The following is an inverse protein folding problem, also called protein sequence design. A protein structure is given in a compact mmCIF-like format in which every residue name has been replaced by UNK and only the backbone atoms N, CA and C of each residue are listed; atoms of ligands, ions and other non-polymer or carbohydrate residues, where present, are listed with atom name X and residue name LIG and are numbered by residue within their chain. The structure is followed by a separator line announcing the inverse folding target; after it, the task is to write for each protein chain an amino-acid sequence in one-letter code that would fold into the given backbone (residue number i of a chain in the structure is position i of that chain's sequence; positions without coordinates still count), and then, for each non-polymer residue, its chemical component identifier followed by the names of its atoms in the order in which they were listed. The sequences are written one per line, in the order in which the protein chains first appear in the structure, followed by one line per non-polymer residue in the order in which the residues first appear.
data_IF_664500261179
#
_entry.id   IF_664500261179
#
_cell.length_a   1.000
_cell.length_b   1.000
_cell.length_c   1.000
_cell.angle_alpha   90.00
_cell.angle_beta   90.00
_cell.angle_gamma   90.00
#
_symmetry.space_group_name_H-M   'P 1'
#
loop_
_entity.id
_entity.type
_entity.pdbx_description
1 polymer ?
#
# COMPACT_ATOMS: atom_id res chain seq x y z
N UNK A 1 -15.30 -8.33 6.52
CA UNK A 1 -16.46 -7.10 6.74
C UNK A 1 -16.58 -6.41 7.55
N UNK A 2 -15.80 -5.20 7.11
CA UNK A 2 -15.94 -4.25 7.98
C UNK A 2 -16.89 -2.80 7.71
N UNK A 3 -17.82 -2.57 8.38
CA UNK A 3 -19.41 -2.05 8.37
C UNK A 3 -19.03 -0.10 8.13
N UNK A 4 -17.80 0.33 8.22
CA UNK A 4 -16.93 1.53 7.77
C UNK A 4 -16.54 1.56 6.44
N UNK A 5 -15.99 2.78 5.62
CA UNK A 5 -15.34 2.80 4.75
C UNK A 5 -13.61 3.14 5.47
N UNK A 6 -13.85 3.19 6.67
CA UNK A 6 -12.15 3.18 7.20
C UNK A 6 -11.48 1.86 6.98
N UNK A 7 -12.33 0.67 7.30
CA UNK A 7 -12.07 -0.65 7.90
C UNK A 7 -11.69 -0.81 5.87
N UNK A 8 -12.35 -0.71 4.99
CA UNK A 8 -12.06 -0.84 3.54
C UNK A 8 -10.57 -0.89 4.05
N UNK A 9 -10.22 0.88 4.44
CA UNK A 9 -8.81 1.20 3.53
C UNK A 9 -7.70 0.52 4.41
N UNK A 10 -7.83 0.62 5.67
CA UNK A 10 -7.55 -0.36 6.52
C UNK A 10 -7.30 -1.60 5.95
N UNK A 11 -8.03 -2.50 5.36
CA UNK A 11 -8.19 -3.98 4.84
C UNK A 11 -7.18 -3.96 3.66
N UNK A 12 -6.77 -2.62 2.79
CA UNK A 12 -6.18 -2.50 1.73
C UNK A 12 -4.59 -2.26 1.76
N UNK A 13 -4.72 -0.97 2.50
CA UNK A 13 -3.41 -0.86 3.24
C UNK A 13 -2.32 -2.37 3.55
N UNK A 14 -3.37 -3.23 4.72
CA UNK A 14 -2.56 -4.57 4.72
C UNK A 14 -2.18 -5.42 3.75
N UNK A 15 -3.03 -5.71 3.17
CA UNK A 15 -3.41 -6.33 1.64
C UNK A 15 -1.65 -5.83 1.25
N UNK A 16 -1.58 -4.16 0.66
CA UNK A 16 -0.57 -3.90 0.22
C UNK A 16 0.77 -4.66 0.96
N UNK A 17 1.27 -4.40 2.01
CA UNK A 17 2.14 -4.75 2.80
C UNK A 17 2.10 -6.09 2.94
N UNK A 18 1.12 -6.93 3.06
CA UNK A 18 1.11 -8.24 2.38
C UNK A 18 2.07 -8.93 1.79
N UNK A 19 1.65 -7.97 0.31
CA UNK A 19 1.76 -8.24 -1.17
C UNK A 19 3.14 -8.04 -1.42
N UNK A 20 4.03 -6.51 -0.87
CA UNK A 20 5.47 -6.22 -0.61
C UNK A 20 6.46 -7.60 -0.59
N UNK A 21 5.60 -7.92 1.46
CA UNK A 21 6.41 -9.00 1.99
C UNK A 21 6.52 -10.22 1.06
N UNK A 22 5.48 -10.52 0.42
CA UNK A 22 5.51 -11.91 -0.62
C UNK A 22 6.69 -11.51 -1.50
N UNK A 23 6.58 -10.83 -2.51
CA UNK A 23 7.78 -10.04 -3.65
C UNK A 23 8.92 -9.96 -3.33
N UNK A 24 9.27 -9.37 -1.73
CA UNK A 24 10.66 -9.49 -1.08
C UNK A 24 10.83 -10.73 -0.80
N UNK A 25 9.97 -11.73 -0.41
CA UNK A 25 10.54 -13.20 0.20
C UNK A 25 10.88 -13.64 -1.10
N UNK A 26 10.19 -13.85 -2.09
CA UNK A 26 10.38 -14.13 -3.39
C UNK A 26 11.80 -13.73 -4.18
N UNK A 27 11.92 -12.48 -4.19
CA UNK A 27 13.45 -11.66 -4.61
C UNK A 27 14.40 -12.47 -3.45
N UNK A 28 14.25 -12.36 -2.06
CA UNK A 28 15.44 -13.27 -1.35
C UNK A 28 15.59 -14.75 -2.16
N UNK A 29 14.82 -15.29 -2.31
CA UNK A 29 14.54 -16.92 -2.44
C UNK A 29 15.25 -17.09 -4.06
N UNK A 30 15.16 -16.33 -5.07
CA UNK A 30 15.38 -16.19 -6.44
C UNK A 30 17.13 -15.38 -6.32
N UNK A 31 17.27 -14.44 -5.57
CA UNK A 31 18.71 -13.83 -5.07
C UNK A 31 18.84 -12.46 -6.33
N UNK A 32 17.73 -12.16 -6.78
CA UNK A 32 17.91 -10.80 -8.09
C UNK A 32 17.09 -9.96 -7.34
N UNK A 33 18.13 -8.61 -7.20
CA UNK A 33 17.74 -7.71 -7.00
C UNK A 33 16.51 -6.86 -7.37
N UNK A 34 16.34 -7.29 -9.05
CA UNK A 34 15.26 -6.78 -9.33
C UNK A 34 13.64 -6.70 -8.31
N UNK A 35 13.44 -7.67 -7.62
CA UNK A 35 12.33 -7.79 -6.82
C UNK A 35 12.49 -6.90 -5.40
N UNK A 36 13.78 -6.67 -5.12
CA UNK A 36 13.70 -5.60 -4.26
C UNK A 36 13.62 -4.39 -4.28
N UNK A 37 13.85 -3.94 -5.80
CA UNK A 37 13.04 -2.63 -6.78
C UNK A 37 11.45 -2.65 -6.72
N UNK A 38 11.26 -3.61 -6.91
CA UNK A 38 9.74 -3.94 -7.17
C UNK A 38 9.09 -3.65 -5.83
N UNK A 39 9.59 -4.14 -4.82
CA UNK A 39 8.83 -4.46 -3.32
C UNK A 39 9.43 -2.62 -2.67
N UNK A 40 10.30 -1.85 -2.82
CA UNK A 40 10.31 -0.81 -2.82
C UNK A 40 9.21 0.23 -3.44
N UNK A 41 9.41 0.29 -4.69
CA UNK A 41 8.08 0.85 -5.21
C UNK A 41 6.88 0.50 -5.01
N UNK A 42 6.53 -0.72 -4.71
CA UNK A 42 4.97 -0.90 -3.51
C UNK A 42 5.19 -0.27 -2.63
N UNK A 43 5.99 -0.29 -2.11
CA UNK A 43 6.25 0.74 -0.42
C UNK A 43 5.96 1.51 -1.00
N UNK A 44 6.86 2.88 -1.31
CA UNK A 44 6.38 3.77 -2.17
C UNK A 44 4.82 4.53 -2.49
N UNK A 45 4.51 3.40 -3.98
CA UNK A 45 3.11 3.63 -3.97
C UNK A 45 1.89 3.14 -2.39
N UNK A 46 2.28 2.21 -1.90
CA UNK A 46 1.23 2.14 -0.71
C UNK A 46 1.11 3.40 0.15
N UNK A 47 2.09 3.99 0.56
CA UNK A 47 2.17 5.07 1.46
C UNK A 47 1.15 6.13 1.04
N UNK A 48 1.26 6.57 -0.49
CA UNK A 48 0.76 7.44 -1.20
C UNK A 48 -0.34 6.95 -0.97
N UNK A 49 -1.01 6.29 -1.80
CA UNK A 49 -2.28 5.71 -1.72
C UNK A 49 -3.22 6.07 0.18
N UNK A 50 -2.50 4.98 1.06
CA UNK A 50 -3.16 5.03 2.19
C UNK A 50 -3.03 6.87 2.64
N UNK A 51 -1.98 7.48 2.47
CA UNK A 51 -2.71 8.77 2.81
C UNK A 51 -3.48 9.63 1.73
N UNK A 52 -3.42 9.50 0.75
CA UNK A 52 -4.41 9.89 -0.12
C UNK A 52 -5.71 9.53 0.43
N UNK A 53 -5.86 8.59 0.82
CA UNK A 53 -7.21 7.78 1.08
C UNK A 53 -7.22 8.86 2.75
N UNK A 54 -6.51 8.40 3.38
CA UNK A 54 -6.71 9.46 4.65
C UNK A 54 -7.48 10.77 4.60
N UNK A 55 -6.65 11.76 3.90
CA UNK A 55 -6.93 12.94 3.35
C UNK A 55 -8.62 12.85 2.61
N UNK A 56 -8.69 11.80 1.81
CA UNK A 56 -10.23 11.94 1.44
C UNK A 56 -10.98 12.17 2.44
N UNK A 57 -10.71 10.56 3.38
CA UNK A 57 -11.82 10.51 4.52
C UNK A 57 -11.96 11.65 5.53
N UNK A 58 -11.01 12.29 5.68
CA UNK A 58 -10.63 13.89 6.96
C UNK A 58 -11.52 14.44 5.82
N UNK A 59 -11.53 14.97 4.35
CA UNK A 59 -11.81 16.22 4.02
C UNK A 59 -12.71 16.47 3.12
N UNK A 60 -13.16 14.64 2.68
CA UNK A 60 -14.27 14.73 1.23
C UNK A 60 -13.39 15.11 -0.15
N UNK A 61 -12.52 15.35 -0.29
CA UNK A 61 -11.27 16.22 -1.54
C UNK A 61 -10.01 15.54 -0.90
N UNK A 62 -9.08 15.29 -1.99
CA UNK A 62 -7.97 14.65 -2.16
C UNK A 62 -6.93 15.88 -2.22
N UNK A 63 -7.19 16.73 -3.40
CA UNK A 63 -6.68 18.22 -3.60
C UNK A 63 -7.58 18.87 -3.57
N UNK A 64 -7.05 20.39 -2.54
CA UNK A 64 -7.12 21.31 -2.59
C UNK A 64 -6.86 22.54 -3.80
N UNK A 65 -7.72 23.10 -4.11
CA UNK A 65 -7.02 24.42 -5.40
C UNK A 65 -6.26 25.75 -4.90
#
# INVERSE_FOLDING_TARGET
RGPSAQDRVLALDTLYINGMLTILMLGIGIGSAVYFDIALLIALFGFVASTAMAKFLLRGEVIEP
#
